data_IF_771731183827
#
_entry.id   IF_771731183827
#
_cell.length_a   1.000
_cell.length_b   1.000
_cell.length_c   1.000
_cell.angle_alpha   90.00
_cell.angle_beta   90.00
_cell.angle_gamma   90.00
#
_symmetry.space_group_name_H-M   'P 1'
#
loop_
_entity.id
_entity.type
_entity.pdbx_description
1 polymer ?
#
# COMPACT_ATOMS: atom_id res chain seq x y z
N UNK A 1 29.36 -0.39 10.27
CA UNK A 1 28.54 -0.08 11.38
C UNK A 1 27.44 0.33 11.28
N UNK A 2 26.78 -0.71 11.97
CA UNK A 2 25.20 -0.14 11.65
C UNK A 2 24.45 1.35 12.21
N UNK A 3 24.55 2.55 11.28
CA UNK A 3 24.70 3.82 11.50
C UNK A 3 22.95 4.07 11.90
N UNK A 4 22.17 3.35 12.22
CA UNK A 4 20.69 2.81 12.28
C UNK A 4 20.44 4.20 13.49
N UNK A 5 19.36 4.98 13.43
CA UNK A 5 18.79 5.81 14.19
C UNK A 5 16.92 4.96 14.96
N UNK A 6 16.97 5.40 16.02
CA UNK A 6 15.70 4.56 16.75
C UNK A 6 14.72 6.07 16.81
N UNK A 7 13.61 6.20 16.51
CA UNK A 7 12.82 7.60 16.88
C UNK A 7 11.40 7.13 17.48
N UNK A 8 10.92 7.69 18.14
CA UNK A 8 9.54 8.16 19.03
C UNK A 8 8.75 7.69 18.31
N UNK A 9 7.42 7.06 18.21
CA UNK A 9 6.43 6.76 17.06
C UNK A 9 5.63 8.17 17.44
N UNK A 10 5.46 9.03 18.41
CA UNK A 10 4.38 9.69 18.49
C UNK A 10 5.25 10.97 17.88
N UNK A 11 6.39 11.27 18.28
CA UNK A 11 7.38 12.45 17.56
C UNK A 11 7.73 12.51 16.45
N UNK A 12 7.75 10.85 15.65
CA UNK A 12 7.66 10.65 14.30
C UNK A 12 6.16 10.84 13.72
N UNK A 13 5.44 10.21 14.10
CA UNK A 13 3.41 11.06 13.73
C UNK A 13 3.83 12.63 13.64
N UNK A 14 4.18 13.00 14.69
CA UNK A 14 4.15 14.29 14.55
C UNK A 14 4.60 15.44 13.30
N UNK A 15 6.03 14.67 13.16
CA UNK A 15 6.35 15.10 12.11
C UNK A 15 6.16 14.84 10.99
N UNK A 16 5.73 13.77 10.41
CA UNK A 16 5.53 13.16 9.42
C UNK A 16 3.56 13.88 9.18
N UNK A 17 3.13 14.44 9.96
CA UNK A 17 1.74 15.27 9.72
C UNK A 17 2.63 16.58 9.64
N UNK A 18 3.43 17.27 10.30
CA UNK A 18 3.90 18.29 10.00
C UNK A 18 4.69 18.69 8.27
N UNK A 19 4.93 17.44 7.70
CA UNK A 19 5.04 17.49 6.24
C UNK A 19 4.32 17.41 5.56
N UNK A 20 3.39 16.78 5.93
CA UNK A 20 2.41 16.84 5.38
C UNK A 20 1.44 18.38 5.06
N UNK A 21 1.15 18.78 5.69
CA UNK A 21 0.79 19.80 6.07
C UNK A 21 1.96 21.04 5.45
N UNK A 22 2.89 21.02 5.38
CA UNK A 22 4.21 22.12 4.21
C UNK A 22 3.76 21.36 3.18
N UNK A 23 4.07 20.47 2.37
CA UNK A 23 3.04 20.37 1.30
C UNK A 23 1.71 21.07 1.07
N UNK A 24 1.21 21.18 1.49
CA UNK A 24 -0.48 21.43 1.27
C UNK A 24 -1.34 20.54 1.41
N UNK A 25 -1.45 19.78 2.46
CA UNK A 25 -2.66 18.76 3.05
C UNK A 25 -3.33 19.74 4.27
N UNK A 26 -4.58 19.55 3.90
CA UNK A 26 -5.51 20.07 5.28
C UNK A 26 -5.17 18.93 6.18
N UNK A 27 -5.97 19.50 7.76
CA UNK A 27 -5.41 18.91 8.51
C UNK A 27 -5.82 17.33 8.65
N UNK A 28 -6.97 17.33 8.36
CA UNK A 28 -7.23 15.37 8.70
C UNK A 28 -6.62 15.10 7.15
N UNK A 29 -6.38 15.29 6.05
CA UNK A 29 -5.82 14.46 5.25
C UNK A 29 -4.22 14.06 5.86
N UNK A 30 -3.29 15.09 6.22
CA UNK A 30 -2.40 15.11 6.92
C UNK A 30 -1.86 14.10 7.90
N UNK A 31 -3.20 14.07 8.87
CA UNK A 31 -3.40 13.26 10.07
C UNK A 31 -3.45 11.82 9.39
N UNK A 32 -4.50 11.80 8.17
CA UNK A 32 -4.88 10.36 8.10
C UNK A 32 -3.77 9.72 7.08
N UNK A 33 -2.79 10.04 6.33
CA UNK A 33 -1.03 10.27 5.73
C UNK A 33 -0.73 9.50 7.02
N UNK A 34 -0.15 10.57 7.83
CA UNK A 34 0.25 10.46 8.90
C UNK A 34 0.42 8.64 9.49
N UNK A 35 -0.92 8.81 10.33
CA UNK A 35 -1.70 7.15 11.16
C UNK A 35 -0.92 6.15 10.45
N UNK A 36 -1.19 6.37 9.08
CA UNK A 36 -1.01 5.40 8.12
C UNK A 36 0.18 4.75 8.23
N UNK A 37 0.91 5.75 7.60
CA UNK A 37 2.60 5.57 7.46
C UNK A 37 3.11 5.13 8.80
N UNK A 38 3.36 5.52 9.71
CA UNK A 38 3.62 5.23 11.04
C UNK A 38 3.06 4.01 11.43
N UNK A 39 1.64 3.59 11.47
CA UNK A 39 1.11 1.67 11.34
C UNK A 39 2.01 0.94 10.74
N UNK A 40 2.19 1.32 9.36
CA UNK A 40 3.24 0.79 8.59
C UNK A 40 3.95 0.47 8.99
N UNK A 41 5.11 1.53 9.53
CA UNK A 41 6.41 1.38 10.50
C UNK A 41 6.01 0.37 11.48
N UNK A 42 5.28 0.59 12.51
CA UNK A 42 4.88 -0.36 13.67
C UNK A 42 4.73 -1.78 13.13
N UNK A 43 4.13 -1.94 12.47
CA UNK A 43 3.54 -3.09 12.04
C UNK A 43 5.12 -3.89 11.11
N UNK A 44 6.51 -3.03 11.07
CA UNK A 44 7.59 -3.59 10.43
C UNK A 44 7.18 -3.72 9.28
N UNK A 45 6.17 -2.83 8.39
CA UNK A 45 6.40 -2.98 6.47
C UNK A 45 6.64 -1.65 6.59
N UNK A 46 8.02 -1.30 6.64
CA UNK A 46 8.96 0.05 6.88
C UNK A 46 8.52 0.26 4.78
N UNK A 47 8.62 -0.21 3.97
CA UNK A 47 7.98 0.03 2.41
C UNK A 47 6.77 0.80 2.15
N UNK A 48 6.12 0.83 3.42
CA UNK A 48 4.91 1.44 3.27
C UNK A 48 4.51 2.19 4.24
N UNK A 49 6.14 2.36 4.84
CA UNK A 49 5.79 3.96 5.71
C UNK A 49 6.67 5.23 5.73
N UNK A 50 7.03 5.92 6.31
CA UNK A 50 7.62 7.16 6.09
C UNK A 50 8.39 7.04 4.91
N UNK A 51 9.25 6.23 4.80
CA UNK A 51 10.39 6.20 3.52
C UNK A 51 9.44 5.78 2.59
N UNK A 52 7.85 6.51 2.34
CA UNK A 52 7.29 7.02 0.74
C UNK A 52 7.33 8.50 0.65
N UNK A 53 7.51 9.04 1.57
CA UNK A 53 7.61 10.79 1.68
C UNK A 53 7.90 11.27 0.35
N UNK A 54 9.47 10.70 -0.06
CA UNK A 54 10.14 11.14 -1.06
C UNK A 54 9.11 10.77 -2.63
N UNK A 55 8.64 9.81 -2.39
CA UNK A 55 7.87 9.01 -3.57
C UNK A 55 6.38 10.23 -3.99
N UNK A 56 5.95 10.31 -2.51
CA UNK A 56 4.51 11.09 -2.78
C UNK A 56 5.10 12.01 -3.31
N UNK A 57 5.54 12.84 -2.69
CA UNK A 57 6.38 14.60 -3.08
C UNK A 57 6.30 14.50 -4.55
N UNK A 58 7.89 13.82 -5.07
CA UNK A 58 7.74 13.53 -6.30
C UNK A 58 6.30 13.03 -7.40
N UNK A 59 5.71 12.41 -6.87
CA UNK A 59 4.35 11.75 -7.35
C UNK A 59 2.88 13.18 -7.41
N UNK A 60 3.14 14.04 -6.84
CA UNK A 60 2.51 14.88 -6.97
C UNK A 60 2.87 16.08 -7.59
N UNK A 61 4.50 16.66 -7.53
CA UNK A 61 5.12 17.57 -8.48
C UNK A 61 5.09 17.05 -9.75
N UNK A 62 5.05 15.99 -10.40
CA UNK A 62 4.67 15.62 -11.43
C UNK A 62 3.00 15.24 -12.21
N UNK A 63 2.33 16.29 -11.18
CA UNK A 63 0.53 15.89 -11.52
C UNK A 63 0.28 14.83 -11.20
N UNK A 64 0.78 13.37 -10.60
CA UNK A 64 -0.20 12.56 -10.80
C UNK A 64 -1.07 12.17 -9.15
N UNK A 65 -0.26 12.04 -8.15
CA UNK A 65 -1.27 12.12 -7.06
C UNK A 65 -1.86 13.83 -6.88
N UNK A 66 -2.59 13.53 -6.39
CA UNK A 66 -3.89 14.94 -5.75
C UNK A 66 -3.62 15.06 -4.61
N UNK A 67 -3.30 16.25 -4.02
CA UNK A 67 -3.53 16.26 -2.12
C UNK A 67 -5.08 17.09 -2.01
N UNK A 68 -5.15 17.05 -1.01
CA UNK A 68 -7.27 17.28 -0.70
C UNK A 68 -8.21 17.15 -1.54
N UNK A 69 -7.79 15.77 -2.42
CA UNK A 69 -9.13 15.26 -2.97
C UNK A 69 -9.54 13.70 -2.34
N UNK A 70 -10.85 13.50 -2.51
CA UNK A 70 -11.35 12.97 -1.93
C UNK A 70 -11.93 11.36 -3.05
N UNK A 71 -12.61 10.33 -2.22
CA UNK A 71 -13.60 9.35 -2.93
C UNK A 71 -14.49 9.71 -3.49
N UNK A 72 -15.10 9.66 -4.52
CA UNK A 72 -16.74 9.94 -5.16
C UNK A 72 -17.22 8.58 -5.40
N UNK A 73 -18.56 8.68 -5.06
CA UNK A 73 -19.34 7.83 -5.27
C UNK A 73 -19.83 8.09 -6.86
N UNK A 74 -19.71 6.75 -7.73
CA UNK A 74 -20.08 6.36 -9.32
C UNK A 74 -20.85 5.66 -9.24
N UNK A 75 -21.30 4.66 -8.47
CA UNK A 75 -22.54 4.27 -9.17
C UNK A 75 -22.79 3.40 -7.13
N UNK A 76 -24.01 3.46 -6.80
CA UNK A 76 -23.84 2.62 -5.60
C UNK A 76 -25.48 1.81 -5.86
N UNK A 77 -25.62 0.52 -5.64
CA UNK A 77 -26.52 -0.61 -5.98
C UNK A 77 -26.73 -1.86 -5.27
N UNK A 78 -27.91 -1.52 -4.07
CA UNK A 78 -27.66 -2.41 -3.35
C UNK A 78 -26.69 -2.42 -2.18
N UNK A 79 -26.33 -3.53 -1.80
CA UNK A 79 -24.84 -3.94 -0.79
C UNK A 79 -23.60 -3.67 -2.05
N UNK A 80 -23.69 -2.79 -2.68
CA UNK A 80 -22.29 -2.64 -3.37
C UNK A 80 -22.34 -1.12 -3.18
N UNK A 81 -21.01 -0.71 -3.31
CA UNK A 81 -20.64 0.98 -3.99
C UNK A 81 -19.26 0.61 -4.86
N UNK A 82 -19.66 1.86 -5.91
CA UNK A 82 -18.16 1.87 -5.99
C UNK A 82 -18.01 3.31 -5.98
N UNK A 83 -16.15 3.56 -6.22
CA UNK A 83 -15.56 5.05 -5.82
C UNK A 83 -14.64 5.09 -6.74
N UNK A 84 -14.50 6.48 -7.29
CA UNK A 84 -13.33 6.74 -7.96
C UNK A 84 -12.93 7.66 -6.79
N UNK A 85 -10.92 7.15 -6.47
CA UNK A 85 -10.19 7.66 -5.83
C UNK A 85 -9.75 9.08 -6.22
N UNK A 86 -9.89 9.92 -7.52
CA UNK A 86 -9.66 10.93 -8.16
C UNK A 86 -8.44 11.14 -7.58
N UNK A 87 -7.83 9.85 -7.72
CA UNK A 87 -5.81 10.04 -7.85
C UNK A 87 -5.94 11.10 -6.46
N UNK A 88 -6.34 10.98 -5.68
CA UNK A 88 -6.45 11.47 -3.62
C UNK A 88 -5.22 10.70 -3.15
N UNK A 89 -4.59 10.78 -2.01
CA UNK A 89 -3.98 9.85 -1.16
C UNK A 89 -4.92 8.29 -0.68
N UNK A 90 -3.85 7.43 -1.07
CA UNK A 90 -4.86 6.50 -0.79
C UNK A 90 -5.11 6.34 0.88
N UNK A 91 -4.40 7.12 1.45
CA UNK A 91 -5.03 6.93 2.56
C UNK A 91 -5.64 7.66 3.20
N UNK A 92 -6.50 8.54 2.02
CA UNK A 92 -7.52 9.57 2.68
C UNK A 92 -8.93 8.35 1.55
N UNK A 93 -8.62 8.09 0.79
CA UNK A 93 -9.50 7.41 -0.50
C UNK A 93 -10.08 5.66 -0.04
N UNK A 94 -9.07 5.39 0.54
CA UNK A 94 -9.01 4.01 1.13
C UNK A 94 -10.07 3.82 2.36
N UNK A 95 -9.60 5.10 3.27
CA UNK A 95 -9.91 5.09 4.15
C UNK A 95 -11.67 5.74 4.32
N UNK A 96 -12.01 6.27 3.41
CA UNK A 96 -13.24 6.55 3.31
C UNK A 96 -14.17 5.41 2.79
N UNK A 97 -13.50 4.83 1.78
CA UNK A 97 -14.24 3.39 1.02
C UNK A 97 -13.99 2.53 2.62
N UNK A 98 -13.72 2.43 3.34
CA UNK A 98 -13.46 1.24 4.47
C UNK A 98 -14.58 1.58 5.37
N UNK A 99 -14.86 2.66 5.64
CA UNK A 99 -16.18 3.91 6.24
C UNK A 99 -16.93 3.09 5.75
N UNK A 100 -17.14 3.68 3.79
CA UNK A 100 -18.94 3.35 3.69
C UNK A 100 -19.43 1.98 3.30
N UNK A 101 -18.10 1.01 2.97
CA UNK A 101 -18.38 -0.31 2.69
C UNK A 101 -18.80 -1.13 4.25
N UNK A 102 -17.71 -0.34 5.85
CA UNK A 102 -18.68 -1.00 6.66
C UNK A 102 -19.41 -0.40 7.31
N UNK A 103 -19.94 0.52 7.17
CA UNK A 103 -21.36 1.16 7.65
C UNK A 103 -22.53 0.09 6.74
N UNK A 104 -22.39 0.10 5.23
CA UNK A 104 -23.19 -0.24 4.21
C UNK A 104 -23.00 -1.97 5.03
N UNK A 105 -21.93 -2.67 5.01
CA UNK A 105 -22.27 -4.29 5.94
C UNK A 105 -22.92 -4.17 6.92
N UNK A 106 -23.09 -3.01 7.73
CA UNK A 106 -24.28 -3.37 9.19
C UNK A 106 -25.19 -2.90 8.68
N UNK A 107 -25.47 -2.62 7.07
CA UNK A 107 -27.10 -2.59 7.08
C UNK A 107 -27.32 -3.55 5.81
N UNK A 108 -26.76 -4.26 5.39
CA UNK A 108 -26.87 -5.29 4.62
C UNK A 108 -25.95 -7.25 4.99
N UNK A 109 -25.84 -7.06 6.20
CA UNK A 109 -24.96 -8.17 6.91
C UNK A 109 -23.67 -8.57 5.66
N UNK A 110 -23.61 -8.37 4.31
CA UNK A 110 -22.10 -8.83 3.12
C UNK A 110 -22.57 -7.59 2.31
N UNK A 111 -21.47 -7.12 2.15
CA UNK A 111 -21.16 -5.83 1.60
C UNK A 111 -20.08 -6.09 0.62
N UNK A 112 -20.01 -5.15 -0.58
CA UNK A 112 -18.90 -5.00 -1.44
C UNK A 112 -18.48 -3.03 -1.39
N UNK A 113 -17.47 -2.84 -1.15
CA UNK A 113 -16.56 -1.32 -2.02
C UNK A 113 -15.69 -1.65 -2.67
N UNK A 114 -15.66 -1.68 -3.93
CA UNK A 114 -14.82 -1.23 -4.93
C UNK A 114 -14.04 0.39 -4.99
N UNK A 115 -12.89 0.74 -5.42
CA UNK A 115 -12.16 1.98 -5.54
C UNK A 115 -11.16 1.38 -6.67
N UNK A 116 -11.11 2.33 -7.32
CA UNK A 116 -10.71 2.51 -8.37
C UNK A 116 -9.83 3.80 -8.37
N UNK A 117 -8.35 4.09 -9.16
CA UNK A 117 -8.70 5.73 -9.47
C UNK A 117 -7.92 6.01 -8.40
N UNK A 118 -7.24 5.49 -7.22
CA UNK A 118 -6.56 6.25 -6.38
C UNK A 118 -5.40 6.32 -6.34
N UNK A 119 -4.49 7.09 -5.88
CA UNK A 119 -3.05 6.58 -5.43
C UNK A 119 -2.52 5.89 -4.59
N UNK A 120 -1.82 5.70 -4.40
CA UNK A 120 -1.10 3.91 -3.57
C UNK A 120 -1.60 3.68 -1.87
N UNK A 121 -2.56 3.12 -1.83
CA UNK A 121 -2.82 3.09 -0.62
C UNK A 121 -2.18 2.07 0.20
N UNK A 122 -1.04 1.96 0.32
CA UNK A 122 0.20 1.75 1.11
C UNK A 122 -0.12 -0.09 1.65
N UNK A 123 -0.40 -0.32 3.16
CA UNK A 123 -0.35 -1.76 3.57
C UNK A 123 -1.79 -1.93 3.54
N UNK A 124 -2.21 -3.34 2.85
CA UNK A 124 -3.66 -3.70 2.78
C UNK A 124 -4.39 -3.79 4.27
N UNK A 125 -3.49 -4.51 5.16
CA UNK A 125 -3.68 -4.98 6.35
C UNK A 125 -4.07 -3.83 7.21
N UNK A 126 -3.79 -2.64 7.52
CA UNK A 126 -4.50 -1.18 7.91
C UNK A 126 -5.74 -1.56 7.27
N UNK A 127 -6.34 -1.46 5.99
CA UNK A 127 -7.43 -1.26 5.83
C UNK A 127 -8.27 -2.60 6.49
N UNK A 128 -8.09 -4.15 6.19
CA UNK A 128 -8.37 -4.54 6.77
C UNK A 128 -8.47 -4.81 8.74
N UNK A 129 -7.66 -4.34 8.67
CA UNK A 129 -7.88 -4.10 10.35
C UNK A 129 -8.83 -2.89 11.00
N UNK A 130 -9.34 -2.17 10.19
CA UNK A 130 -10.33 -1.21 10.25
C UNK A 130 -12.08 -2.16 10.36
N UNK A 131 -11.92 -3.36 8.94
CA UNK A 131 -12.88 -3.90 9.25
C UNK A 131 -12.81 -4.92 10.57
N UNK A 132 -12.00 -5.32 10.62
CA UNK A 132 -11.79 -6.34 11.75
C UNK A 132 -12.15 -5.97 13.18
N UNK A 133 -12.08 -4.28 13.37
CA UNK A 133 -12.29 -3.61 14.36
C UNK A 133 -13.79 -3.33 14.10
N UNK A 134 -14.13 -3.29 13.49
CA UNK A 134 -15.70 -3.41 13.27
C UNK A 134 -16.50 -4.47 13.46
N UNK A 135 -15.84 -5.48 13.53
CA UNK A 135 -16.47 -6.78 13.52
C UNK A 135 -16.75 -7.84 12.39
N UNK A 136 -15.47 -7.40 11.44
CA UNK A 136 -16.09 -8.17 9.75
C UNK A 136 -14.98 -8.84 9.62
N UNK A 137 -15.33 -9.90 8.88
CA UNK A 137 -14.60 -10.54 7.82
C UNK A 137 -14.29 -9.44 7.09
N UNK A 138 -12.91 -9.10 6.75
CA UNK A 138 -13.22 -8.63 4.67
C UNK A 138 -12.00 -9.24 4.04
N UNK A 139 -12.03 -9.31 2.52
CA UNK A 139 -11.21 -9.80 1.74
C UNK A 139 -11.01 -8.83 0.61
N UNK A 140 -9.59 -8.33 -0.03
CA UNK A 140 -9.18 -7.42 -0.56
C UNK A 140 -8.66 -7.69 -1.86
N UNK A 141 -8.97 -7.38 -2.97
CA UNK A 141 -8.22 -7.78 -4.17
C UNK A 141 -7.64 -6.36 -4.77
N UNK A 142 -6.17 -6.28 -4.29
CA UNK A 142 -5.92 -5.31 -4.88
C UNK A 142 -4.71 -5.14 -6.45
N UNK A 143 -4.64 -3.90 -7.01
CA UNK A 143 -4.28 -4.15 -8.75
C UNK A 143 -3.23 -3.01 -8.42
N UNK A 144 -2.02 -3.08 -9.12
CA UNK A 144 -1.27 -1.56 -8.81
C UNK A 144 -1.48 -1.34 -10.63
N UNK A 145 -2.20 0.03 -10.93
CA UNK A 145 -2.25 0.45 -11.88
C UNK A 145 -1.00 0.57 -13.07
N UNK A 146 -0.91 0.71 -14.32
CA UNK A 146 0.51 1.18 -15.30
C UNK A 146 1.65 0.76 -15.17
N UNK A 147 1.80 0.13 -13.64
CA UNK A 147 3.62 -0.01 -13.69
C UNK A 147 3.92 -1.67 -13.19
N UNK A 148 4.51 -2.12 -14.54
CA UNK A 148 4.27 -3.77 -14.48
C UNK A 148 5.96 -3.73 -13.99
N UNK A 149 6.11 -4.66 -13.41
CA UNK A 149 7.29 -4.99 -12.55
C UNK A 149 7.13 -6.38 -12.46
N UNK A 150 6.45 -7.41 -12.31
CA UNK A 150 6.18 -8.67 -12.27
C UNK A 150 6.01 -9.97 -13.07
N UNK A 151 6.87 -10.67 -13.80
CA UNK A 151 6.83 -11.70 -14.75
C UNK A 151 5.38 -12.74 -14.82
N UNK A 152 4.20 -12.46 -15.57
CA UNK A 152 3.70 -14.13 -15.57
C UNK A 152 4.56 -15.24 -15.85
N UNK A 153 3.83 -16.34 -15.17
CA UNK A 153 4.79 -17.34 -15.36
C UNK A 153 4.65 -18.00 -16.15
N UNK A 154 5.93 -18.43 -17.19
CA UNK A 154 6.22 -19.07 -18.49
C UNK A 154 6.60 -17.48 -19.28
N UNK A 155 6.55 -16.23 -18.77
CA UNK A 155 6.77 -15.41 -18.99
C UNK A 155 8.64 -14.80 -18.88
N UNK A 156 8.92 -13.59 -19.42
CA UNK A 156 10.04 -13.25 -19.40
C UNK A 156 10.60 -11.73 -19.20
N UNK A 157 9.24 -11.07 -18.84
CA UNK A 157 9.50 -10.03 -18.79
C UNK A 157 8.16 -8.97 -18.20
N UNK A 158 8.35 -8.16 -17.42
CA UNK A 158 7.21 -7.17 -16.61
C UNK A 158 5.90 -7.01 -17.14
N UNK A 159 4.79 -7.53 -16.56
CA UNK A 159 3.69 -7.12 -16.72
C UNK A 159 1.96 -6.91 -16.42
N UNK A 160 2.20 -6.99 -14.64
CA UNK A 160 1.54 -6.75 -13.65
C UNK A 160 2.31 -5.89 -12.62
N UNK A 161 1.62 -5.44 -11.94
CA UNK A 161 2.12 -4.97 -10.21
C UNK A 161 3.01 -6.10 -9.17
N UNK A 162 2.47 -6.16 -8.55
CA UNK A 162 2.54 -6.60 -7.02
C UNK A 162 1.52 -7.00 -6.49
N UNK A 163 0.51 -6.59 -7.00
CA UNK A 163 -0.99 -6.82 -6.49
C UNK A 163 -1.59 -7.71 -5.42
N UNK A 164 -1.18 -7.27 -4.06
CA UNK A 164 -1.82 -7.51 -2.64
C UNK A 164 -2.75 -8.01 -2.97
N UNK A 165 -2.83 -9.37 -2.23
CA UNK A 165 -4.54 -10.00 -1.53
C UNK A 165 -4.49 -10.23 0.04
N UNK A 166 -5.22 -9.50 0.42
CA UNK A 166 -5.35 -9.46 2.01
C UNK A 166 -6.64 -10.16 2.39
N UNK A 167 -6.11 -10.71 3.51
CA UNK A 167 -7.51 -11.38 4.67
C UNK A 167 -7.84 -10.95 6.34
N UNK A 168 -8.89 -10.92 6.51
CA UNK A 168 -8.85 -10.87 7.87
C UNK A 168 -10.09 -11.23 8.38
N UNK A 169 -9.55 -12.35 9.63
CA UNK A 169 -11.07 -12.33 10.76
C UNK A 169 -10.52 -12.13 12.35
N UNK A 170 -11.58 -11.34 12.55
CA UNK A 170 -11.59 -10.78 13.64
C UNK A 170 -12.22 -11.69 15.14
N UNK A 171 -11.31 -11.57 15.97
CA UNK A 171 -11.15 -12.37 17.39
C UNK A 171 -11.46 -11.34 18.25
N UNK A 172 -12.96 -11.69 19.35
CA UNK A 172 -12.82 -11.18 20.03
C UNK A 172 -11.88 -10.82 21.54
N UNK A 173 -11.29 -9.86 22.16
CA UNK A 173 -10.41 -9.42 23.24
C UNK A 173 -8.66 -9.91 22.49
N UNK A 174 -8.75 -10.01 21.34
CA UNK A 174 -7.28 -10.83 20.78
C UNK A 174 -7.00 -9.55 19.38
N UNK A 175 -6.30 -10.43 19.05
CA UNK A 175 -5.57 -9.53 17.55
C UNK A 175 -6.03 -10.36 16.26
N UNK A 176 -7.20 -9.60 15.18
CA UNK A 176 -7.29 -10.28 14.31
C UNK A 176 -6.18 -11.17 13.52
N UNK A 177 -6.56 -12.17 13.38
CA UNK A 177 -6.24 -13.49 11.80
C UNK A 177 -5.83 -12.99 10.49
N UNK A 178 -4.63 -12.29 10.26
CA UNK A 178 -4.04 -11.27 9.60
C UNK A 178 -3.48 -11.85 8.22
N UNK A 179 -3.82 -12.08 7.09
CA UNK A 179 -2.98 -12.27 6.11
C UNK A 179 -3.03 -11.02 5.09
N UNK A 180 -1.59 -10.66 4.77
CA UNK A 180 -1.36 -9.27 4.06
C UNK A 180 -0.35 -9.83 2.92
N UNK A 181 -0.11 -10.05 1.89
CA UNK A 181 1.12 -10.38 1.41
C UNK A 181 1.01 -9.86 -0.22
N UNK A 182 1.93 -9.41 -0.73
CA UNK A 182 2.03 -9.14 -2.33
C UNK A 182 2.02 -10.79 -3.08
N UNK A 183 1.43 -10.91 -4.65
CA UNK A 183 1.77 -11.75 -4.77
C UNK A 183 3.08 -12.28 -5.61
N UNK A 184 3.94 -11.42 -5.64
CA UNK A 184 5.00 -11.65 -6.18
C UNK A 184 5.67 -12.62 -5.19
N UNK A 185 6.60 -13.25 -5.45
CA UNK A 185 7.41 -13.83 -4.90
C UNK A 185 8.46 -13.38 -4.20
N UNK A 186 8.42 -12.09 -3.93
CA UNK A 186 9.31 -11.03 -3.00
C UNK A 186 8.57 -9.72 -3.06
N UNK A 187 8.38 -8.81 -2.46
CA UNK A 187 8.12 -7.21 -2.42
C UNK A 187 9.25 -6.86 -3.33
N UNK A 188 8.24 -5.48 -3.88
CA UNK A 188 9.36 -4.77 -4.58
C UNK A 188 10.29 -4.30 -3.23
N UNK A 189 9.85 -3.72 -2.65
CA UNK A 189 10.34 -3.08 -0.95
C UNK A 189 12.03 -3.41 -0.37
N UNK A 190 11.88 -4.91 -0.47
CA UNK A 190 12.78 -5.90 -0.02
C UNK A 190 13.47 -6.16 -1.20
N UNK A 191 13.47 -5.92 -2.19
CA UNK A 191 14.61 -5.50 -3.16
C UNK A 191 15.33 -4.30 -3.14
N UNK A 192 14.74 -3.46 -2.89
CA UNK A 192 15.32 -2.23 -2.38
C UNK A 192 16.42 -1.70 -1.34
N UNK A 193 15.56 -3.01 -0.37
CA UNK A 193 15.92 -2.95 0.90
C UNK A 193 17.76 -3.65 0.88
N UNK A 194 17.46 -5.05 -0.07
CA UNK A 194 18.91 -5.72 -0.48
C UNK A 194 19.67 -4.66 -0.98
N UNK A 195 19.47 -4.18 -2.07
CA UNK A 195 20.00 -3.55 -2.96
C UNK A 195 20.90 -2.70 -1.52
N UNK A 196 20.27 -1.28 -1.26
CA UNK A 196 21.04 -0.42 -0.27
C UNK A 196 21.80 -1.26 0.68
N UNK A 197 21.53 -2.36 1.05
CA UNK A 197 22.77 -3.49 1.65
C UNK A 197 23.85 -3.64 1.16
N UNK A 198 23.67 -4.09 -0.61
CA UNK A 198 25.08 -4.80 -0.91
C UNK A 198 24.67 -6.16 -0.74
N UNK A 199 23.59 -7.20 -0.62
CA UNK A 199 23.03 -8.41 0.25
C UNK A 199 22.34 -8.76 -1.19
N UNK A 200 22.51 -9.78 -1.29
CA UNK A 200 21.44 -10.86 -2.43
C UNK A 200 20.14 -11.10 -1.69
N UNK A 201 19.54 -11.47 -2.59
CA UNK A 201 17.60 -11.86 -2.56
C UNK A 201 17.49 -13.42 -2.48
N UNK A 202 17.01 -14.03 -1.81
CA UNK A 202 16.37 -15.59 -2.17
C UNK A 202 16.55 -15.75 -3.41
N UNK A 203 16.75 -17.42 -3.70
CA UNK A 203 16.82 -17.70 -4.75
C UNK A 203 15.47 -17.92 -5.08
N UNK A 204 14.95 -17.97 -6.71
CA UNK A 204 13.70 -18.27 -7.57
C UNK A 204 12.54 -16.71 -7.26
N UNK A 205 13.32 -15.65 -6.92
CA UNK A 205 12.72 -14.35 -6.55
C UNK A 205 12.75 -13.20 -7.83
N UNK A 206 13.77 -13.37 -8.62
CA UNK A 206 14.05 -12.36 -9.94
C UNK A 206 14.71 -12.80 -10.81
N UNK A 207 14.11 -12.66 -12.38
CA UNK A 207 14.88 -12.26 -13.00
C UNK A 207 15.36 -11.03 -13.74
N UNK A 208 16.84 -11.19 -14.82
CA UNK A 208 17.19 -9.85 -15.25
C UNK A 208 16.24 -9.83 -16.45
N UNK A 209 17.03 -8.99 -17.24
CA UNK A 209 16.35 -8.43 -18.43
C UNK A 209 16.24 -9.46 -19.75
N UNK A 210 17.09 -10.43 -19.41
CA UNK A 210 16.67 -11.27 -20.64
C UNK A 210 15.90 -12.91 -19.91
N UNK A 211 15.18 -12.61 -19.24
CA UNK A 211 14.50 -13.53 -18.26
C UNK A 211 15.36 -14.77 -17.64
N UNK A 212 16.73 -14.09 -17.31
CA UNK A 212 17.56 -14.97 -16.27
C UNK A 212 17.60 -15.23 -14.82
N UNK A 213 17.34 -16.46 -14.02
CA UNK A 213 17.16 -16.35 -12.60
C UNK A 213 18.64 -15.54 -12.49
N UNK A 214 18.00 -14.65 -11.00
CA UNK A 214 19.20 -13.49 -10.31
C UNK A 214 19.00 -14.02 -9.27
N UNK A 215 19.89 -13.43 -8.10
CA UNK A 215 19.70 -13.21 -6.68
C UNK A 215 20.30 -11.62 -6.25
N UNK A 216 20.73 -10.64 -7.61
CA UNK A 216 21.08 -9.96 -7.35
C UNK A 216 19.85 -8.72 -7.22
N UNK A 217 19.51 -7.86 -6.29
CA UNK A 217 18.76 -6.86 -6.39
C UNK A 217 18.59 -5.26 -7.14
N UNK A 218 19.93 -4.88 -7.99
CA UNK A 218 19.56 -4.00 -8.69
C UNK A 218 19.64 -4.65 -9.95
N UNK A 219 18.90 -5.64 -10.21
CA UNK A 219 18.03 -5.41 -11.79
C UNK A 219 16.37 -4.85 -11.74
N UNK A 220 16.11 -4.47 -10.33
CA UNK A 220 14.59 -3.94 -9.69
C UNK A 220 15.18 -2.66 -9.93
N UNK A 221 16.27 -2.18 -9.60
CA UNK A 221 16.67 -0.59 -9.07
C UNK A 221 17.07 0.03 -10.38
N UNK A 222 17.86 -0.77 -11.22
CA UNK A 222 18.83 -0.03 -11.81
C UNK A 222 18.76 -0.38 -13.30
N UNK A 223 18.96 0.29 -14.26
CA UNK A 223 18.68 -0.02 -15.52
C UNK A 223 20.01 -0.90 -16.07
N UNK A 224 19.99 -1.72 -17.15
CA UNK A 224 18.67 -2.62 -17.33
C UNK A 224 17.98 -3.21 -16.51
N UNK A 225 16.18 -2.71 -16.32
CA UNK A 225 15.45 -3.41 -15.29
C UNK A 225 15.27 -4.91 -15.60
N UNK A 226 14.85 -6.18 -14.70
CA UNK A 226 14.75 -7.26 -14.85
C UNK A 226 13.02 -6.78 -14.24
N UNK A 227 12.80 -8.54 -13.91
CA UNK A 227 11.06 -8.45 -12.96
C UNK A 227 11.52 -9.50 -11.91
N UNK A 228 10.36 -8.88 -11.33
CA UNK A 228 9.62 -9.49 -9.82
C UNK A 228 9.45 -11.44 -10.66
#
# INVERSE_FOLDING_TARGET
>A
MESGHRFDAQTLHSFIQAVFRQMGSEEQEAKLVADHLIAANLAGHDSHGIGMIPSYVRSWSQGHLQINHHAKTVKEAGAAVTLDGDRAFGQVAAHEAMALGIEKAHQHGIAAVALHNSHHIGRIGYWAEQCAAAGFVSIHFVSVVGIPMVAPFHGRDSRFGTNPFCVVFPRKDNFPLLLDYATSAIAFGKTRVAWHKGVPVPPGCLIDVNGVPTTNPAVMQESPLGSL
#
